data_IF_264908327586
#
_entry.id   IF_264908327586
#
_cell.length_a   1.000
_cell.length_b   1.000
_cell.length_c   1.000
_cell.angle_alpha   90.00
_cell.angle_beta   90.00
_cell.angle_gamma   90.00
#
_symmetry.space_group_name_H-M   'P 1'
#
loop_
_entity.id
_entity.type
_entity.pdbx_description
1 polymer ?
#
# COMPACT_ATOMS: atom_id res chain seq x y z
N UNK A 1 -9.33 -11.64 -4.67
CA UNK A 1 -8.90 -10.16 -4.05
C UNK A 1 -8.59 -9.26 -4.61
N UNK A 2 -8.33 -8.99 -6.86
CA UNK A 2 -8.31 -8.38 -7.31
C UNK A 2 -9.50 -7.64 -7.05
N UNK A 3 -11.09 -8.23 -6.93
CA UNK A 3 -12.36 -7.51 -7.13
C UNK A 3 -12.28 -6.48 -6.28
N UNK A 4 -11.72 -6.81 -4.98
CA UNK A 4 -11.68 -6.49 -3.53
C UNK A 4 -11.01 -5.09 -3.78
N UNK A 5 -9.88 -4.99 -4.36
CA UNK A 5 -9.09 -3.85 -5.00
C UNK A 5 -9.75 -2.75 -6.02
N UNK A 6 -10.14 -3.50 -6.57
CA UNK A 6 -10.41 -2.49 -7.56
C UNK A 6 -12.55 -2.10 -7.16
N UNK A 7 -13.02 -2.69 -6.52
CA UNK A 7 -14.04 -2.29 -5.62
C UNK A 7 -14.05 -1.05 -4.87
N UNK A 8 -12.91 -0.92 -4.55
CA UNK A 8 -12.41 0.33 -4.18
C UNK A 8 -11.84 1.41 -5.08
N UNK A 9 -10.64 0.93 -5.96
CA UNK A 9 -10.46 1.95 -7.29
C UNK A 9 -11.88 2.51 -7.90
N UNK A 10 -13.04 1.93 -7.88
CA UNK A 10 -13.57 2.62 -8.67
C UNK A 10 -14.39 3.93 -7.77
N UNK A 11 -13.81 4.37 -6.55
CA UNK A 11 -13.83 5.62 -5.83
C UNK A 11 -12.77 6.34 -6.35
N UNK A 12 -11.83 6.31 -7.25
CA UNK A 12 -11.07 7.28 -8.19
C UNK A 12 -11.68 7.46 -9.53
N UNK A 13 -12.41 8.51 -9.27
CA UNK A 13 -12.96 9.29 -10.50
C UNK A 13 -12.09 9.91 -11.26
N UNK A 14 -10.64 10.26 -10.96
CA UNK A 14 -10.19 11.02 -11.51
C UNK A 14 -9.45 10.25 -12.57
N UNK A 15 -8.74 10.83 -13.81
CA UNK A 15 -7.45 9.70 -14.57
C UNK A 15 -6.42 9.32 -13.68
N UNK A 16 -5.87 8.36 -14.10
CA UNK A 16 -5.05 7.85 -13.40
C UNK A 16 -4.44 6.66 -14.17
N UNK A 17 -3.27 6.31 -14.37
CA UNK A 17 -2.36 5.18 -14.55
C UNK A 17 -2.50 3.80 -13.87
N UNK A 18 -2.36 2.89 -14.34
CA UNK A 18 -2.23 1.30 -13.51
C UNK A 18 -1.26 0.60 -13.50
N UNK A 19 -0.32 0.81 -12.66
CA UNK A 19 1.01 -0.59 -12.65
C UNK A 19 0.45 -1.24 -11.66
N UNK A 20 0.61 -2.69 -12.38
CA UNK A 20 0.32 -4.10 -11.34
C UNK A 20 1.14 -4.45 -11.47
N UNK A 21 1.96 -5.08 -10.19
CA UNK A 21 3.15 -6.18 -10.20
C UNK A 21 2.67 -7.51 -9.49
N UNK A 22 3.50 -8.41 -10.31
CA UNK A 22 2.82 -9.46 -10.46
C UNK A 22 3.57 -10.42 -10.26
N UNK A 23 3.59 -11.60 -8.91
CA UNK A 23 4.89 -12.13 -8.17
C UNK A 23 5.02 -13.07 -9.42
N UNK A 24 6.04 -13.78 -9.53
CA UNK A 24 6.41 -14.75 -10.68
C UNK A 24 5.78 -15.92 -10.18
N UNK A 25 6.00 -16.91 -10.89
CA UNK A 25 5.28 -18.34 -10.50
C UNK A 25 3.36 -18.08 -9.62
N UNK A 26 3.32 -16.96 -8.91
CA UNK A 26 2.17 -16.70 -8.35
C UNK A 26 0.72 -16.23 -8.54
N UNK A 27 0.46 -15.93 -10.04
CA UNK A 27 -0.46 -15.60 -10.78
C UNK A 27 -1.09 -16.58 -12.06
N UNK A 28 -1.99 -16.51 -12.27
CA UNK A 28 -2.49 -17.29 -14.11
C UNK A 28 -3.56 -16.57 -15.21
N UNK A 29 -3.17 -17.16 -15.73
CA UNK A 29 -3.32 -16.25 -17.06
C UNK A 29 -4.88 -15.50 -17.25
N UNK A 30 -5.59 -16.06 -16.15
CA UNK A 30 -6.98 -15.43 -15.75
C UNK A 30 -6.56 -14.39 -15.70
N UNK A 31 -5.97 -14.06 -14.19
CA UNK A 31 -5.81 -13.29 -13.68
C UNK A 31 -5.03 -11.84 -14.16
N UNK A 32 -4.73 -12.16 -15.34
CA UNK A 32 -4.14 -11.04 -16.56
C UNK A 32 -5.00 -10.84 -17.09
N UNK A 33 -5.71 -11.63 -17.68
CA UNK A 33 -7.24 -10.98 -18.41
C UNK A 33 -8.38 -10.37 -17.57
N UNK A 34 -8.55 -10.22 -16.39
CA UNK A 34 -9.13 -9.85 -15.47
C UNK A 34 -8.68 -8.26 -14.96
N UNK A 35 -7.26 -8.49 -15.01
CA UNK A 35 -6.86 -7.24 -14.96
C UNK A 35 -6.75 -6.10 -16.30
N UNK A 36 -6.60 -6.69 -17.04
CA UNK A 36 -6.57 -6.05 -18.76
C UNK A 36 -8.23 -5.72 -18.84
N UNK A 37 -8.79 -6.19 -18.34
CA UNK A 37 -10.68 -6.62 -18.50
C UNK A 37 -11.17 -4.80 -17.65
N UNK A 38 -10.54 -4.68 -16.73
CA UNK A 38 -10.77 -3.67 -15.77
C UNK A 38 -10.14 -2.24 -16.05
N UNK A 39 -9.02 -2.33 -16.52
CA UNK A 39 -8.55 -1.18 -17.56
C UNK A 39 -7.29 -1.56 -18.68
N UNK A 40 -7.58 -1.10 -20.03
CA UNK A 40 -6.89 -1.73 -20.85
C UNK A 40 -5.59 -1.25 -20.82
N UNK A 41 -5.32 0.13 -20.57
CA UNK A 41 -3.60 0.89 -20.17
C UNK A 41 -2.74 0.36 -19.36
N UNK A 42 -3.11 -0.91 -18.62
CA UNK A 42 -2.59 -1.49 -17.47
C UNK A 42 -0.84 -1.67 -17.87
N UNK A 43 -0.23 -1.18 -16.90
CA UNK A 43 1.61 -1.68 -17.33
C UNK A 43 1.24 -2.86 -16.09
N UNK A 44 2.01 -4.07 -16.77
CA UNK A 44 2.01 -5.35 -15.79
C UNK A 44 3.05 -5.91 -15.86
N UNK A 45 3.73 -5.89 -14.48
CA UNK A 45 4.73 -6.24 -13.91
C UNK A 45 5.56 -7.44 -13.67
N UNK A 46 5.96 -8.13 -14.11
CA UNK A 46 6.27 -9.56 -13.32
C UNK A 46 7.86 -9.22 -12.54
N UNK A 47 7.70 -9.65 -11.02
CA UNK A 47 8.31 -9.39 -10.06
C UNK A 47 8.85 -10.81 -9.55
N UNK A 48 10.17 -10.68 -8.87
CA UNK A 48 10.43 -11.76 -8.23
C UNK A 48 9.62 -11.91 -6.90
N UNK A 49 9.86 -12.91 -5.94
CA UNK A 49 9.01 -12.60 -4.59
C UNK A 49 10.12 -12.83 -3.78
N UNK A 50 10.67 -11.21 -3.59
CA UNK A 50 11.26 -10.87 -3.02
C UNK A 50 11.08 -9.48 -2.44
N UNK A 51 11.49 -9.15 -0.80
CA UNK A 51 10.61 -7.83 -0.08
C UNK A 51 9.44 -7.34 0.28
N UNK A 52 8.25 -9.05 -0.04
CA UNK A 52 7.14 -8.94 -0.03
C UNK A 52 6.15 -7.53 -0.94
N UNK A 53 5.16 -6.86 -0.27
CA UNK A 53 4.87 -6.38 -0.88
C UNK A 53 5.61 -4.46 -1.26
N UNK A 54 6.68 -4.29 -0.61
CA UNK A 54 7.27 -3.33 -0.59
C UNK A 54 8.36 -3.77 -1.85
N UNK A 55 8.52 -4.80 -1.81
CA UNK A 55 9.28 -5.34 -3.32
C UNK A 55 8.83 -4.97 -4.58
N UNK A 56 7.37 -5.44 -4.84
CA UNK A 56 6.92 -4.79 -6.13
C UNK A 56 6.62 -3.91 -6.42
N UNK A 57 6.42 -3.05 -5.18
CA UNK A 57 6.20 -1.71 -5.65
C UNK A 57 7.28 -0.70 -5.90
N UNK A 58 8.44 -0.81 -5.18
CA UNK A 58 10.00 -0.29 -5.70
C UNK A 58 10.26 -0.71 -7.05
N UNK A 59 9.77 -2.06 -7.31
CA UNK A 59 9.70 -2.62 -8.84
C UNK A 59 9.20 -2.22 -9.38
N UNK A 60 7.50 -1.86 -9.48
CA UNK A 60 6.86 -0.86 -10.02
C UNK A 60 7.13 0.46 -10.24
N UNK A 61 7.28 1.30 -9.28
CA UNK A 61 7.89 2.90 -9.08
C UNK A 61 9.16 2.98 -9.59
N UNK A 62 10.07 2.16 -10.63
CA UNK A 62 11.10 2.45 -11.38
C UNK A 62 9.98 2.81 -12.97
N UNK A 63 9.15 2.28 -13.15
CA UNK A 63 8.18 2.36 -14.10
C UNK A 63 7.37 3.80 -14.73
N UNK A 64 7.38 4.16 -13.35
CA UNK A 64 6.24 5.46 -13.27
C UNK A 64 6.45 6.70 -14.09
N UNK A 65 6.08 6.87 -14.96
CA UNK A 65 6.27 8.80 -15.34
C UNK A 65 6.85 9.46 -14.70
N UNK A 66 7.90 9.76 -15.18
CA UNK A 66 8.69 11.40 -14.02
C UNK A 66 7.69 12.64 -14.10
N UNK A 67 6.55 12.51 -15.09
CA UNK A 67 5.30 13.57 -14.49
C UNK A 67 4.42 13.31 -13.83
N UNK A 68 4.64 12.31 -12.99
CA UNK A 68 3.22 11.85 -11.78
C UNK A 68 3.63 12.91 -10.86
N UNK A 69 2.86 13.31 -10.36
CA UNK A 69 2.23 14.14 -8.98
C UNK A 69 2.21 13.23 -7.82
N UNK A 70 1.35 12.20 -8.41
CA UNK A 70 0.97 11.22 -6.60
C UNK A 70 1.09 10.19 -7.26
N UNK A 71 1.59 9.32 -6.22
CA UNK A 71 1.43 8.14 -6.74
C UNK A 71 0.63 7.13 -5.41
N UNK A 72 -0.64 6.18 -5.48
CA UNK A 72 -1.75 5.85 -4.39
C UNK A 72 -0.73 4.15 -4.84
N UNK A 73 -0.28 3.65 -3.57
CA UNK A 73 0.45 2.43 -3.42
C UNK A 73 -0.89 1.58 -2.71
N UNK A 74 -1.03 0.70 -3.52
CA UNK A 74 -2.41 -0.50 -2.88
C UNK A 74 -1.75 -1.74 -3.08
N UNK A 75 -1.54 -2.74 -1.90
CA UNK A 75 -1.58 -4.20 -2.11
C UNK A 75 -2.44 -5.19 -1.85
N UNK A 76 -2.85 -6.23 -2.55
CA UNK A 76 -3.40 -7.41 -1.83
C UNK A 76 -2.66 -8.02 -0.51
N UNK A 77 -3.66 -8.82 0.54
CA UNK A 77 -3.32 -8.95 1.68
C UNK A 77 -3.39 -10.72 1.80
N UNK A 78 -2.38 -11.37 2.06
CA UNK A 78 -2.97 -13.18 2.00
C UNK A 78 -3.58 -13.23 3.39
N UNK A 79 -4.96 -13.68 2.65
CA UNK A 79 -5.80 -14.52 4.20
C UNK A 79 -6.91 -13.37 4.01
N UNK A 80 -7.12 -12.48 2.91
CA UNK A 80 -8.67 -11.65 2.74
C UNK A 80 -10.02 -12.67 2.53
N UNK A 81 -9.52 -13.65 1.63
CA UNK A 81 -10.55 -14.40 1.02
C UNK A 81 -10.49 -15.90 1.90
N UNK A 82 -10.52 -15.95 2.75
CA UNK A 82 -10.74 -17.05 4.05
C UNK A 82 -11.86 -16.60 4.91
N UNK A 83 -12.74 -17.63 4.81
CA UNK A 83 -13.80 -17.66 5.55
C UNK A 83 -13.42 -16.88 7.07
N UNK A 84 -14.19 -16.00 7.78
CA UNK A 84 -14.20 -15.67 9.47
C UNK A 84 -14.58 -16.67 10.05
N UNK A 85 -13.25 -17.47 10.68
CA UNK A 85 -13.44 -17.53 12.23
C UNK A 85 -12.91 -17.09 13.31
N UNK A 86 -13.29 -16.55 13.81
CA UNK A 86 -13.38 -15.59 14.41
C UNK A 86 -12.19 -16.12 15.27
N UNK A 87 -12.87 -17.24 15.97
CA UNK A 87 -11.53 -18.46 17.38
C UNK A 87 -10.93 -18.96 16.54
N UNK A 88 -10.30 -18.94 15.14
CA UNK A 88 -9.16 -19.45 14.71
C UNK A 88 -7.87 -18.15 15.04
N UNK A 89 -7.03 -18.58 16.15
CA UNK A 89 -6.10 -18.16 16.46
C UNK A 89 -4.50 -18.24 15.49
N UNK A 90 -3.56 -17.77 15.33
CA UNK A 90 -2.53 -17.67 14.36
C UNK A 90 -1.39 -17.01 14.78
N UNK A 91 -0.52 -17.61 15.56
CA UNK A 91 0.95 -17.83 16.37
C UNK A 91 1.34 -16.97 15.05
N UNK A 92 1.63 -15.86 15.07
CA UNK A 92 2.54 -15.29 14.18
C UNK A 92 3.68 -14.01 15.11
N UNK A 93 4.89 -14.41 14.84
CA UNK A 93 5.96 -13.62 15.48
C UNK A 93 6.12 -13.53 16.98
N UNK A 94 5.32 -14.67 17.51
CA UNK A 94 4.78 -14.73 19.19
C UNK A 94 3.50 -13.96 19.32
N UNK A 95 2.88 -13.06 18.52
CA UNK A 95 1.36 -12.68 18.64
C UNK A 95 0.73 -13.01 18.29
N UNK A 96 -0.81 -13.92 19.11
CA UNK A 96 -1.98 -14.22 18.80
C UNK A 96 -2.63 -13.57 17.68
N UNK A 97 -2.91 -13.51 16.42
CA UNK A 97 -3.32 -12.56 15.76
C UNK A 97 -4.51 -13.25 15.12
N UNK A 98 -6.01 -13.35 15.68
CA UNK A 98 -6.74 -13.63 14.91
C UNK A 98 -7.41 -13.21 13.76
N UNK A 99 -7.53 -14.20 12.91
CA UNK A 99 -8.14 -14.33 10.89
C UNK A 99 -8.82 -13.41 10.62
N UNK A 100 -9.79 -12.83 11.40
CA UNK A 100 -10.61 -12.24 10.93
C UNK A 100 -9.90 -10.19 11.29
N UNK A 101 -8.84 -10.30 12.18
CA UNK A 101 -8.30 -8.93 12.59
C UNK A 101 -8.03 -8.51 10.89
N UNK A 102 -6.95 -9.56 10.34
CA UNK A 102 -6.39 -9.15 9.04
C UNK A 102 -7.39 -8.62 8.10
N UNK A 103 -8.79 -9.40 7.57
CA UNK A 103 -9.28 -8.60 6.87
C UNK A 103 -9.80 -7.13 7.30
N UNK A 104 -10.36 -7.03 8.26
CA UNK A 104 -10.95 -5.92 8.97
C UNK A 104 -9.60 -4.77 9.03
N UNK A 105 -8.79 -4.97 9.63
CA UNK A 105 -7.46 -4.04 8.76
C UNK A 105 -7.13 -3.86 7.77
N UNK A 106 -7.34 -4.70 6.58
CA UNK A 106 -7.10 -4.08 5.33
C UNK A 106 -8.36 -3.52 4.93
N UNK A 107 -9.49 -3.68 5.01
CA UNK A 107 -10.50 -3.00 5.09
C UNK A 107 -10.29 -1.29 5.32
N UNK A 108 -9.88 -1.37 6.81
CA UNK A 108 -9.45 0.26 7.41
C UNK A 108 -8.33 1.01 6.73
N UNK A 109 -7.85 0.11 6.12
CA UNK A 109 -6.04 1.14 5.27
C UNK A 109 -7.14 1.21 4.09
N UNK A 110 -7.71 0.46 3.59
CA UNK A 110 -8.29 1.02 2.03
C UNK A 110 -9.33 2.23 2.16
N UNK A 111 -10.31 1.58 3.01
CA UNK A 111 -10.97 2.79 3.36
C UNK A 111 -10.32 4.29 3.95
N UNK A 112 -9.37 4.38 4.71
CA UNK A 112 -8.34 4.93 5.17
C UNK A 112 -8.37 6.25 3.76
N UNK A 113 -7.84 5.32 2.67
CA UNK A 113 -7.33 6.08 1.12
C UNK A 113 -8.19 6.07 0.30
N UNK A 114 -9.57 5.17 0.73
CA UNK A 114 -10.14 5.50 -0.73
C UNK A 114 -11.92 5.03 -0.52
N UNK A 115 -12.11 5.17 1.04
CA UNK A 115 -14.01 5.01 1.23
C UNK A 115 -14.94 5.26 0.39
N UNK A 116 -14.63 6.20 -0.63
CA UNK A 116 -15.43 6.97 -1.37
C UNK A 116 -14.87 8.32 -2.00
N UNK A 117 -15.71 8.95 -3.07
CA UNK A 117 -14.88 10.00 -3.41
C UNK A 117 -14.59 11.18 -3.19
N UNK A 118 -15.58 11.47 -1.79
CA UNK A 118 -15.72 12.70 -1.08
C UNK A 118 -13.98 12.61 -0.11
N UNK A 119 -13.55 11.04 0.03
CA UNK A 119 -12.03 11.11 0.52
C UNK A 119 -11.26 11.12 -0.17
N UNK A 120 -10.87 10.41 -1.38
CA UNK A 120 -10.26 11.14 -2.63
C UNK A 120 -9.90 12.38 -2.62
N UNK A 121 -11.19 13.05 -2.68
CA UNK A 121 -10.93 14.63 -2.79
C UNK A 121 -10.13 15.46 -1.81
N UNK A 122 -10.49 15.02 -0.34
CA UNK A 122 -10.14 15.80 0.29
C UNK A 122 -8.47 15.33 0.52
N UNK A 123 -8.31 14.29 0.54
CA UNK A 123 -6.39 13.55 -0.17
C UNK A 123 -6.02 14.52 -0.61
N UNK A 124 -6.50 14.91 -1.61
CA UNK A 124 -5.96 15.34 -3.27
C UNK A 124 -5.78 17.35 -2.80
N UNK A 125 -6.73 17.90 -2.07
CA UNK A 125 -6.98 18.96 -2.08
C UNK A 125 -5.82 18.85 -0.84
N UNK A 126 -5.77 17.89 0.54
CA UNK A 126 -4.75 18.25 1.47
C UNK A 126 -3.23 18.06 0.99
N UNK A 127 -3.18 17.39 -0.77
CA UNK A 127 -1.56 17.77 -1.00
C UNK A 127 -1.54 18.95 -1.66
N UNK A 128 -2.42 19.48 -2.83
CA UNK A 128 -2.59 20.91 -3.26
C UNK A 128 -1.82 21.84 -2.02
N UNK A 129 -2.68 22.07 -1.15
CA UNK A 129 -3.06 23.06 -0.05
C UNK A 129 -1.57 23.02 0.71
N UNK A 130 -0.54 21.62 1.05
CA UNK A 130 -0.07 21.47 2.11
C UNK A 130 1.05 21.09 0.88
N UNK A 131 1.81 21.85 1.00
CA UNK A 131 3.78 21.64 0.06
C UNK A 131 4.77 20.82 1.09
N UNK A 132 4.36 20.69 2.18
CA UNK A 132 4.90 19.57 3.33
C UNK A 132 4.19 18.30 3.83
N UNK A 133 3.23 18.23 2.68
CA UNK A 133 2.29 16.68 2.98
C UNK A 133 2.81 15.68 1.74
N UNK A 134 3.87 15.15 2.47
CA UNK A 134 4.45 14.25 1.82
C UNK A 134 3.96 12.78 1.20
N UNK A 135 3.12 12.29 2.50
CA UNK A 135 2.62 10.70 2.73
C UNK A 135 0.69 11.31 3.33
N UNK A 136 0.13 10.21 2.85
CA UNK A 136 -1.12 10.10 3.64
C UNK A 136 -1.64 8.86 3.35
N UNK A 137 -2.25 8.13 4.82
CA UNK A 137 -2.57 6.89 5.22
C UNK A 137 -3.82 6.70 5.98
N UNK A 138 -3.97 5.70 6.31
CA UNK A 138 -5.34 5.25 7.43
C UNK A 138 -4.56 5.85 8.74
N UNK A 139 -4.01 5.27 8.84
CA UNK A 139 -3.43 5.86 10.50
C UNK A 139 -1.69 5.75 10.64
N UNK A 140 -1.59 7.38 11.18
CA UNK A 140 0.13 7.35 11.52
C UNK A 140 -0.09 6.59 12.94
N UNK A 141 1.59 5.92 13.14
CA UNK A 141 1.96 5.16 14.35
C UNK A 141 2.96 6.09 14.88
N UNK A 142 3.77 6.04 15.99
CA UNK A 142 4.57 6.17 16.93
C UNK A 142 5.59 4.96 16.07
N UNK A 143 7.43 5.52 15.99
CA UNK A 143 8.05 4.29 16.01
C UNK A 143 8.00 3.79 17.22
N UNK A 144 8.17 2.06 17.45
CA UNK A 144 8.24 0.98 18.81
C UNK A 144 9.62 1.17 18.96
N UNK A 145 10.04 0.92 20.16
CA UNK A 145 11.04 0.94 20.73
C UNK A 145 12.17 -0.20 19.72
N UNK A 146 10.73 -1.43 19.61
CA UNK A 146 11.71 -2.66 18.94
C UNK A 146 12.33 -2.54 17.82
N UNK A 147 11.78 -1.51 16.75
CA UNK A 147 12.64 -1.73 15.53
C UNK A 147 13.48 -0.62 16.02
N UNK A 148 13.47 0.56 16.76
CA UNK A 148 14.67 1.13 16.72
C UNK A 148 16.07 1.16 16.67
N UNK A 149 16.94 -0.08 16.74
CA UNK A 149 17.96 -0.19 16.16
C UNK A 149 18.59 -0.45 14.91
N UNK A 150 17.43 -1.21 14.40
CA UNK A 150 17.24 -1.56 12.54
C UNK A 150 17.02 -0.18 11.96
N UNK A 151 16.44 0.32 12.61
CA UNK A 151 16.25 2.16 12.01
C UNK A 151 17.35 2.86 11.32
N UNK A 152 18.02 2.55 12.85
CA UNK A 152 19.47 3.62 13.24
C UNK A 152 20.53 3.40 12.49
N UNK A 153 20.35 1.96 12.02
CA UNK A 153 21.33 1.10 11.22
C UNK A 153 21.38 2.09 9.20
N UNK A 154 19.61 2.11 9.14
CA UNK A 154 19.55 2.52 7.92
C UNK A 154 19.69 4.02 7.76
N UNK A 155 19.43 4.91 8.90
CA UNK A 155 19.41 6.47 9.08
C UNK A 155 20.47 6.82 8.17
N UNK A 156 21.67 6.61 8.40
CA UNK A 156 22.79 6.81 7.98
C UNK A 156 23.01 6.84 5.95
N UNK A 157 22.40 5.70 5.95
CA UNK A 157 22.09 5.27 4.38
C UNK A 157 21.42 5.99 3.15
N UNK A 158 20.39 7.16 4.11
CA UNK A 158 19.34 7.88 3.60
C UNK A 158 19.90 9.74 4.17
N UNK A 159 21.06 9.80 4.67
CA UNK A 159 21.30 10.56 5.40
C UNK A 159 20.53 11.73 6.20
N UNK A 160 20.01 10.38 7.23
CA UNK A 160 18.99 10.97 8.17
C UNK A 160 19.96 10.34 9.51
N UNK A 161 19.06 11.37 10.63
CA UNK A 161 20.10 11.32 11.64
C UNK A 161 18.87 10.57 13.05
N UNK A 162 19.33 10.64 14.12
CA UNK A 162 18.17 9.69 15.10
C UNK A 162 17.16 10.53 15.60
N UNK A 163 17.17 12.04 15.24
CA UNK A 163 15.67 12.76 15.58
C UNK A 163 15.00 11.91 14.75
N UNK A 164 15.01 11.22 12.96
CA UNK A 164 14.08 10.39 12.76
C UNK A 164 13.13 9.67 13.86
N UNK A 165 13.47 8.62 14.43
CA UNK A 165 12.63 8.03 15.43
C UNK A 165 11.76 8.36 16.40
N UNK A 166 11.94 9.76 16.47
CA UNK A 166 10.54 10.75 16.64
C UNK A 166 9.58 11.06 15.97
N UNK A 167 9.84 10.65 14.54
CA UNK A 167 8.39 10.78 13.52
C UNK A 167 7.36 9.69 13.64
N UNK A 168 5.89 9.79 13.20
CA UNK A 168 5.03 9.01 12.84
C UNK A 168 5.47 8.51 11.56
N UNK A 169 5.01 7.42 11.16
CA UNK A 169 4.87 6.71 9.86
C UNK A 169 3.51 6.20 9.65
N UNK A 170 3.46 6.21 8.51
CA UNK A 170 1.87 5.68 7.99
C UNK A 170 2.16 3.82 8.36
N UNK A 171 0.99 3.17 8.87
CA UNK A 171 1.39 2.76 9.16
C UNK A 171 0.39 1.43 7.76
N UNK A 172 0.89 -0.25 7.68
CA UNK A 172 0.55 -0.90 6.62
C UNK A 172 0.29 -0.97 5.32
N UNK A 173 1.14 0.50 4.60
CA UNK A 173 2.04 -0.37 3.55
C UNK A 173 0.60 -0.06 2.59
N UNK A 174 -0.27 0.91 2.93
CA UNK A 174 -1.03 1.33 1.79
C UNK A 174 -1.77 2.95 2.11
N UNK A 175 -0.97 3.63 0.56
CA UNK A 175 -0.67 5.19 1.16
C UNK A 175 -0.74 6.04 -0.16
N UNK A 176 -1.20 7.33 0.06
CA UNK A 176 -1.18 8.09 -0.93
C UNK A 176 0.44 8.68 -0.69
N UNK A 177 1.63 9.17 -1.63
CA UNK A 177 2.72 9.97 -1.52
C UNK A 177 2.86 10.64 -2.47
N UNK A 178 3.55 11.66 -2.90
CA UNK A 178 4.22 12.68 -3.68
C UNK A 178 5.30 12.25 -4.57
N UNK A 179 5.51 11.99 -5.69
CA UNK A 179 6.59 11.52 -6.81
C UNK A 179 7.74 11.99 -6.72
N UNK A 180 7.73 13.28 -6.36
CA UNK A 180 8.68 14.34 -6.30
C UNK A 180 8.77 15.18 -4.77
N UNK A 181 9.23 14.40 -4.30
CA UNK A 181 9.42 14.98 -3.14
C UNK A 181 11.13 15.68 -2.53
#
# INVERSE_FOLDING_TARGET
MFDIVTSYLNNLTRPYKLYVSLVDGFYTQEDIEKIKKYKTDVKIILVENKGVDIGGFLRAFKEVDSNTDLILKLHTKKGIGLPENPSALVRRRGMEVSLGHGRQWFHGLMKGVLSDEARVNRILEKFQNDKNCGMVGYKLYNNSKINQNEILKLCPLFGLNETFLDKTFVGGTIFWVRYNI
#
